data_IF_316509660407
#
_entry.id   IF_316509660407
#
_cell.length_a   1.000
_cell.length_b   1.000
_cell.length_c   1.000
_cell.angle_alpha   90.00
_cell.angle_beta   90.00
_cell.angle_gamma   90.00
#
_symmetry.space_group_name_H-M   'P 1'
#
loop_
_entity.id
_entity.type
_entity.pdbx_description
1 polymer ?
#
# COMPACT_ATOMS: atom_id res chain seq x y z
N UNK A 1 -23.84 -6.44 56.19
CA UNK A 1 -23.29 -4.63 56.98
C UNK A 1 -21.91 -5.58 57.36
N UNK A 2 -20.42 -5.84 55.81
CA UNK A 2 -19.91 -4.77 55.66
C UNK A 2 -19.09 -4.71 54.27
N UNK A 3 -19.00 -3.84 53.40
CA UNK A 3 -18.56 -4.06 52.25
C UNK A 3 -17.08 -3.46 52.77
N UNK A 4 -15.98 -4.46 51.73
CA UNK A 4 -14.83 -3.37 51.04
C UNK A 4 -13.80 -4.03 50.47
N UNK A 5 -13.35 -3.62 49.10
CA UNK A 5 -13.32 -3.48 47.77
C UNK A 5 -11.91 -3.31 47.55
N UNK A 6 -11.03 -4.00 46.97
CA UNK A 6 -9.69 -3.44 45.90
C UNK A 6 -9.42 -5.31 45.55
N UNK A 7 -9.28 -5.41 44.39
CA UNK A 7 -9.24 -4.78 43.23
C UNK A 7 -7.23 -4.36 43.04
N UNK A 8 -6.81 -5.08 41.98
CA UNK A 8 -5.68 -4.81 41.27
C UNK A 8 -4.79 -6.05 41.11
N UNK A 9 -4.80 -7.06 40.23
CA UNK A 9 -3.85 -6.84 39.01
C UNK A 9 -4.42 -7.34 37.70
N UNK A 10 -5.67 -7.01 37.26
CA UNK A 10 -6.17 -7.39 35.50
C UNK A 10 -4.76 -7.32 34.68
N UNK A 11 -4.47 -8.17 34.04
CA UNK A 11 -3.68 -8.08 32.72
C UNK A 11 -4.70 -7.24 31.79
N UNK A 12 -4.08 -6.14 31.85
CA UNK A 12 -4.94 -5.95 30.25
C UNK A 12 -4.79 -6.37 29.19
N UNK A 13 -6.57 -7.22 28.81
CA UNK A 13 -6.35 -8.28 27.21
C UNK A 13 -6.08 -6.88 26.08
N UNK A 14 -5.56 -5.97 26.38
CA UNK A 14 -6.28 -4.70 25.25
C UNK A 14 -5.19 -5.01 24.33
N UNK A 15 -3.84 -5.54 24.80
CA UNK A 15 -3.18 -5.29 23.66
C UNK A 15 -3.10 -6.50 22.08
N UNK A 16 -4.59 -6.80 22.42
CA UNK A 16 -4.82 -8.00 21.42
C UNK A 16 -5.90 -7.04 20.62
N UNK A 17 -6.15 -5.81 20.18
CA UNK A 17 -6.50 -5.21 19.19
C UNK A 17 -5.56 -5.73 17.39
N UNK A 18 -6.00 -6.60 17.30
CA UNK A 18 -5.85 -7.50 15.96
C UNK A 18 -4.72 -6.28 15.11
N UNK A 19 -3.85 -6.80 15.49
CA UNK A 19 -2.35 -6.03 15.18
C UNK A 19 -2.55 -5.95 13.37
N UNK A 20 -2.68 -4.68 12.84
CA UNK A 20 -2.81 -4.49 11.46
C UNK A 20 -1.37 -4.30 11.09
N UNK A 21 -0.20 -5.24 10.76
CA UNK A 21 0.94 -4.45 10.08
C UNK A 21 0.51 -3.93 9.11
N UNK A 22 -0.03 -3.83 8.13
CA UNK A 22 -0.14 -2.84 6.57
C UNK A 22 -0.44 -1.41 7.30
N UNK A 23 -1.46 -1.33 8.56
CA UNK A 23 -1.66 -0.22 9.34
C UNK A 23 -0.43 0.97 9.57
N UNK A 24 0.33 -0.61 10.14
CA UNK A 24 1.56 0.20 11.58
C UNK A 24 2.54 0.31 10.68
N UNK A 25 2.48 -0.19 9.04
CA UNK A 25 4.05 -0.09 7.80
C UNK A 25 3.62 1.15 7.42
N UNK A 26 2.27 1.56 7.04
CA UNK A 26 1.44 2.64 6.62
C UNK A 26 1.66 4.39 7.95
N UNK A 27 1.59 3.94 9.15
CA UNK A 27 2.33 4.92 9.86
C UNK A 27 3.62 5.27 9.97
N UNK A 28 4.29 4.26 9.83
CA UNK A 28 6.01 4.36 9.93
C UNK A 28 6.41 5.19 9.09
N UNK A 29 5.74 4.95 7.57
CA UNK A 29 6.25 5.73 6.43
C UNK A 29 5.33 6.99 6.68
N UNK A 30 4.04 7.58 7.06
CA UNK A 30 3.70 8.74 7.68
C UNK A 30 4.75 9.78 8.89
N UNK A 31 5.54 8.98 9.52
CA UNK A 31 6.29 9.89 10.18
C UNK A 31 7.81 9.90 9.54
N UNK A 32 8.00 9.16 8.33
CA UNK A 32 9.47 9.56 7.54
C UNK A 32 9.05 10.64 6.40
N UNK A 33 9.73 11.69 6.33
CA UNK A 33 9.02 13.04 5.46
C UNK A 33 9.64 12.07 3.99
N UNK A 34 10.45 11.80 3.86
CA UNK A 34 10.58 11.47 2.60
C UNK A 34 9.60 10.25 1.90
N UNK A 35 9.71 9.33 2.74
CA UNK A 35 8.47 8.09 2.28
C UNK A 35 6.60 8.81 2.26
N UNK A 36 6.42 9.84 3.65
CA UNK A 36 5.39 10.48 3.19
C UNK A 36 5.16 11.19 2.12
N UNK A 37 5.91 11.98 1.58
CA UNK A 37 6.17 12.84 0.22
C UNK A 37 6.38 11.79 -0.79
N UNK A 38 7.05 11.31 -0.84
CA UNK A 38 6.91 10.34 -1.98
C UNK A 38 5.27 9.73 -2.21
N UNK A 39 4.98 8.72 -1.43
CA UNK A 39 3.89 8.22 -0.96
C UNK A 39 2.49 9.19 -1.52
N UNK A 40 2.48 9.99 -1.31
CA UNK A 40 1.42 11.39 -1.09
C UNK A 40 1.87 11.71 -3.10
N UNK A 41 2.58 12.25 -3.38
CA UNK A 41 3.03 11.89 -4.71
C UNK A 41 2.70 11.11 -5.60
N UNK A 42 2.57 9.56 -5.63
CA UNK A 42 2.28 8.97 -5.86
C UNK A 42 0.53 8.73 -6.23
N UNK A 43 0.18 8.85 -5.16
CA UNK A 43 -0.92 8.69 -4.36
C UNK A 43 -2.18 9.39 -4.97
N UNK A 44 -1.81 10.74 -5.16
CA UNK A 44 -2.20 12.33 -5.61
C UNK A 44 -1.96 11.91 -7.06
N UNK A 45 -1.18 11.63 -7.96
CA UNK A 45 -1.10 11.53 -9.25
C UNK A 45 -2.07 10.15 -10.00
N UNK A 46 -2.03 8.57 -9.03
CA UNK A 46 -2.47 7.85 -10.15
C UNK A 46 -4.26 7.91 -9.52
N UNK A 47 -4.69 8.66 -8.21
CA UNK A 47 -5.63 8.52 -7.91
C UNK A 47 -6.83 10.06 -8.72
N UNK A 48 -5.66 10.83 -9.73
CA UNK A 48 -6.49 11.92 -10.47
C UNK A 48 -7.34 11.17 -11.71
N UNK A 49 -8.32 11.48 -11.39
CA UNK A 49 -9.30 10.58 -13.47
C UNK A 49 -8.93 12.28 -14.10
N UNK A 50 -8.74 11.50 -15.27
CA UNK A 50 -8.36 12.28 -16.23
C UNK A 50 -8.96 12.17 -17.53
N UNK A 51 -10.24 13.57 -18.05
CA UNK A 51 -11.45 13.37 -19.00
C UNK A 51 -10.55 13.15 -20.38
N UNK A 52 -11.05 12.31 -21.30
CA UNK A 52 -11.96 11.05 -20.92
C UNK A 52 -12.04 9.83 -20.70
N UNK A 53 -10.51 10.13 -20.39
CA UNK A 53 -10.30 8.19 -19.66
C UNK A 53 -10.59 8.41 -18.14
N UNK A 54 -11.57 7.48 -18.08
CA UNK A 54 -12.37 7.39 -16.53
C UNK A 54 -11.83 6.85 -15.50
N UNK A 55 -10.17 6.49 -15.46
CA UNK A 55 -9.48 6.37 -14.36
C UNK A 55 -8.25 6.56 -13.86
N UNK A 56 -7.13 7.16 -14.73
CA UNK A 56 -6.22 7.76 -14.49
C UNK A 56 -4.92 8.25 -15.63
N UNK A 57 -4.01 9.13 -15.33
CA UNK A 57 -2.85 8.82 -16.18
C UNK A 57 -2.10 7.73 -16.03
N UNK A 58 -2.01 6.41 -16.64
CA UNK A 58 -1.50 5.36 -16.41
C UNK A 58 0.11 5.44 -16.27
N UNK A 59 0.48 5.85 -17.59
CA UNK A 59 2.29 5.83 -17.62
C UNK A 59 2.63 6.77 -16.32
N UNK A 60 1.88 8.14 -16.24
CA UNK A 60 2.65 9.55 -14.82
C UNK A 60 2.50 8.58 -13.61
N UNK A 61 1.70 7.92 -13.49
CA UNK A 61 1.54 6.66 -12.07
C UNK A 61 2.54 5.75 -12.01
N UNK A 62 2.77 5.14 -13.04
CA UNK A 62 3.66 3.58 -13.13
C UNK A 62 5.30 4.70 -12.68
N UNK A 63 5.09 5.65 -13.48
CA UNK A 63 6.79 6.73 -13.07
C UNK A 63 6.93 6.99 -11.64
N UNK A 64 5.79 7.76 -10.74
CA UNK A 64 5.11 7.78 -9.98
C UNK A 64 5.84 6.74 -8.66
N UNK A 65 4.84 6.21 -9.01
CA UNK A 65 5.54 4.41 -8.40
C UNK A 65 6.63 4.11 -8.81
N UNK A 66 7.45 3.70 -9.52
CA UNK A 66 9.14 3.54 -9.77
C UNK A 66 9.87 4.25 -8.99
N UNK A 67 9.35 6.13 -8.83
CA UNK A 67 10.63 6.59 -7.57
C UNK A 67 9.86 6.73 -6.51
N UNK A 68 8.92 6.15 -6.01
CA UNK A 68 8.49 5.59 -4.93
C UNK A 68 9.61 4.31 -4.00
N UNK A 69 9.61 3.34 -5.29
CA UNK A 69 10.22 2.01 -5.04
C UNK A 69 11.75 2.43 -5.22
N UNK A 70 11.91 3.55 -5.99
CA UNK A 70 13.51 3.33 -5.80
C UNK A 70 14.53 4.48 -4.78
N UNK A 71 13.22 4.99 -4.53
CA UNK A 71 13.97 6.46 -3.86
C UNK A 71 13.08 6.50 -2.00
N UNK A 72 12.69 5.57 -1.90
CA UNK A 72 12.10 5.17 -0.15
C UNK A 72 12.66 3.98 0.07
N UNK A 73 13.67 3.72 1.21
CA UNK A 73 13.99 2.75 1.73
C UNK A 73 13.46 1.27 1.81
N UNK A 74 14.10 0.80 1.64
CA UNK A 74 13.36 -1.02 1.44
C UNK A 74 12.31 -1.45 2.58
N UNK A 75 13.55 -1.01 4.31
CA UNK A 75 12.54 -0.60 5.44
C UNK A 75 10.85 -0.29 5.57
N UNK A 76 10.62 0.93 4.47
CA UNK A 76 9.55 1.19 4.17
C UNK A 76 8.36 0.63 2.87
N UNK A 77 9.03 0.56 1.95
CA UNK A 77 8.27 0.04 1.20
C UNK A 77 8.06 -1.19 0.97
N UNK A 78 8.89 -2.34 1.47
CA UNK A 78 8.54 -3.85 1.59
C UNK A 78 8.08 -3.54 3.04
N UNK A 79 7.82 -3.39 4.01
CA UNK A 79 7.26 -3.25 5.21
C UNK A 79 5.45 -3.37 4.62
N UNK A 80 5.61 -1.88 3.68
CA UNK A 80 4.21 -1.71 2.97
C UNK A 80 3.59 -3.00 2.36
N UNK A 81 4.57 -3.04 1.35
CA UNK A 81 4.14 -4.02 0.27
C UNK A 81 3.58 -5.72 0.71
N UNK A 82 4.47 -5.63 1.65
CA UNK A 82 4.81 -7.31 2.14
C UNK A 82 4.09 -7.71 3.43
N UNK A 83 3.47 -6.86 4.42
CA UNK A 83 3.21 -6.96 5.53
C UNK A 83 1.95 -8.32 5.55
N UNK A 84 2.53 -9.05 6.99
CA UNK A 84 0.92 -10.37 7.27
C UNK A 84 -0.08 -9.81 7.02
N UNK A 85 -1.08 -10.45 7.26
CA UNK A 85 -2.16 -10.22 7.36
C UNK A 85 -3.26 -11.16 8.14
N UNK A 86 -4.14 -11.49 9.00
CA UNK A 86 -5.50 -11.79 9.79
C UNK A 86 -6.65 -11.82 9.22
N UNK A 87 -6.85 -10.46 8.41
CA UNK A 87 -8.07 -10.27 8.12
C UNK A 87 -8.38 -9.24 7.14
N UNK A 88 -9.67 -9.29 6.50
CA UNK A 88 -9.70 -8.94 5.25
C UNK A 88 -9.50 -7.45 4.98
N UNK A 89 -9.68 -6.92 6.02
CA UNK A 89 -9.27 -5.05 5.90
C UNK A 89 -7.51 -4.52 5.79
N UNK A 90 -7.12 -5.68 6.33
CA UNK A 90 -5.76 -5.77 6.54
C UNK A 90 -5.32 -6.14 5.02
N UNK A 91 -5.69 -7.33 4.16
CA UNK A 91 -5.41 -7.61 2.89
C UNK A 91 -6.13 -6.82 1.80
N UNK A 92 -6.70 -6.10 1.81
CA UNK A 92 -7.30 -5.01 0.79
C UNK A 92 -6.38 -3.62 1.64
N UNK A 93 -6.27 -3.09 2.59
CA UNK A 93 -4.73 -2.16 2.13
C UNK A 93 -3.79 -2.54 2.14
N UNK A 94 -3.12 -4.04 1.91
CA UNK A 94 -2.12 -4.41 1.12
C UNK A 94 -1.90 -4.51 -0.24
N UNK A 95 -3.30 -4.58 -0.83
CA UNK A 95 -3.85 -4.47 -2.03
C UNK A 95 -3.95 -3.10 -2.87
N UNK A 96 -4.10 -2.41 -1.40
CA UNK A 96 -4.68 -0.96 -2.25
C UNK A 96 -3.40 0.10 -2.23
N UNK A 97 -2.14 -0.73 -1.59
CA UNK A 97 -0.49 -0.07 -1.43
C UNK A 97 0.25 0.67 -2.85
N UNK A 98 -0.71 -0.20 -4.02
CA UNK A 98 -0.02 0.76 -5.48
C UNK A 98 -0.99 1.37 -6.40
N UNK A 99 -2.42 1.50 -5.39
CA UNK A 99 -3.63 1.79 -6.37
C UNK A 99 -3.82 0.96 -8.05
N UNK A 100 -4.50 -0.49 -7.39
CA UNK A 100 -4.26 -1.55 -8.46
C UNK A 100 -5.62 -0.45 -9.39
N UNK A 101 -6.33 -0.20 -9.24
CA UNK A 101 -7.40 0.55 -10.18
C UNK A 101 -6.94 1.68 -11.19
N UNK A 102 -5.79 1.88 -10.95
CA UNK A 102 -4.81 2.64 -12.00
C UNK A 102 -4.21 2.49 -12.24
N UNK A 103 -2.91 1.57 -11.67
CA UNK A 103 -1.80 0.39 -12.17
C UNK A 103 -1.81 -0.49 -12.44
N UNK A 104 -2.40 -1.10 -11.96
CA UNK A 104 -2.78 -2.55 -12.37
C UNK A 104 -3.92 -3.13 -13.17
N UNK A 105 -4.98 -2.95 -12.67
CA UNK A 105 -6.26 -3.58 -13.53
C UNK A 105 -6.49 -2.71 -14.94
N UNK A 106 -7.13 -3.12 -15.77
CA UNK A 106 -7.50 -2.92 -17.21
C UNK A 106 -8.85 -3.32 -17.88
N UNK A 107 -9.10 -2.79 -18.75
CA UNK A 107 -10.05 -3.21 -19.22
C UNK A 107 -9.78 -4.46 -20.10
N UNK A 108 -9.42 -5.08 -20.47
CA UNK A 108 -9.00 -6.31 -21.17
C UNK A 108 -7.56 -6.89 -20.60
N UNK A 109 -7.57 -8.65 -20.38
CA UNK A 109 -6.79 -9.20 -19.88
C UNK A 109 -5.90 -9.94 -20.78
N UNK A 110 -4.78 -9.26 -21.14
CA UNK A 110 -4.06 -9.89 -22.45
C UNK A 110 -3.09 -11.11 -21.86
N UNK A 111 -2.75 -12.38 -22.82
CA UNK A 111 -2.50 -13.09 -22.58
C UNK A 111 -1.09 -13.02 -22.05
N UNK A 112 -0.27 -13.29 -21.01
CA UNK A 112 0.83 -13.13 -20.23
C UNK A 112 1.81 -13.74 -21.00
N UNK A 113 2.06 -14.67 -22.14
CA UNK A 113 3.23 -14.71 -23.12
C UNK A 113 3.13 -13.31 -23.96
N UNK A 114 1.76 -12.83 -24.46
CA UNK A 114 2.01 -11.41 -25.15
C UNK A 114 2.27 -10.15 -24.41
N UNK A 115 2.20 -9.91 -22.80
CA UNK A 115 2.84 -9.12 -22.40
C UNK A 115 4.01 -9.41 -22.22
N UNK A 116 4.28 -10.74 -21.48
CA UNK A 116 5.87 -10.63 -21.78
C UNK A 116 6.77 -10.26 -23.06
N UNK A 117 5.94 -10.50 -24.51
CA UNK A 117 6.56 -9.61 -25.74
C UNK A 117 6.91 -7.80 -25.46
N UNK A 118 5.70 -7.64 -25.22
CA UNK A 118 5.66 -5.91 -24.86
C UNK A 118 6.74 -5.53 -23.85
N UNK A 119 6.82 -6.12 -22.95
CA UNK A 119 7.83 -5.95 -21.40
C UNK A 119 9.11 -6.31 -21.74
N UNK A 120 9.41 -7.13 -22.98
CA UNK A 120 11.19 -7.51 -23.42
C UNK A 120 11.55 -6.14 -24.85
N UNK A 121 10.41 -5.26 -24.80
CA UNK A 121 10.23 -4.32 -25.93
C UNK A 121 10.58 -3.02 -25.36
N UNK A 122 10.61 -2.75 -23.93
CA UNK A 122 10.94 -2.01 -23.36
C UNK A 122 12.32 -2.13 -22.50
N UNK A 123 13.57 -1.39 -22.75
CA UNK A 123 14.59 -1.67 -21.80
C UNK A 123 15.10 -1.60 -20.22
N UNK A 124 13.64 -1.29 -20.10
CA UNK A 124 13.18 -0.84 -18.20
C UNK A 124 12.88 -2.16 -17.43
N UNK A 125 11.87 -2.86 -18.06
CA UNK A 125 11.06 -3.65 -18.19
C UNK A 125 11.73 -5.07 -18.24
N UNK A 126 12.54 -5.22 -19.27
CA UNK A 126 13.16 -6.45 -20.05
C UNK A 126 14.12 -6.67 -18.98
#
# INVERSE_FOLDING_TARGET
>A
MDRRRSAGTGADPAVSAKSNHCLDAAKACNLNDNCKKLRSSYISICNREVPPAARCNRRRCHKALRQFFDRVPGEYTYRMLFCSCQDQACAERRRQTILPSCSYEDKEKPNCLDLRGVCRADHLCR
#
